data_IF_347281275178
#
_entry.id   IF_347281275178
#
_cell.length_a   1.000
_cell.length_b   1.000
_cell.length_c   1.000
_cell.angle_alpha   90.00
_cell.angle_beta   90.00
_cell.angle_gamma   90.00
#
_symmetry.space_group_name_H-M   'P 1'
#
loop_
_entity.id
_entity.type
_entity.pdbx_description
1 polymer ?
#
# COMPACT_ATOMS: atom_id res chain seq x y z
N UNK A 1 54.90 73.92 -3.12
CA UNK A 1 54.39 74.54 -4.32
C UNK A 1 53.37 73.28 -4.45
N UNK A 2 51.92 73.59 -4.07
CA UNK A 2 51.29 74.25 -5.13
C UNK A 2 50.75 73.37 -6.61
N UNK A 3 49.62 72.68 -6.29
CA UNK A 3 47.76 73.00 -7.19
C UNK A 3 47.55 71.88 -6.96
N UNK A 4 46.29 71.80 -6.39
CA UNK A 4 44.78 71.72 -6.56
C UNK A 4 44.14 71.52 -7.65
N UNK A 5 42.88 71.18 -6.86
CA UNK A 5 41.40 70.79 -7.69
C UNK A 5 41.38 69.96 -9.25
N UNK A 6 40.25 69.17 -9.27
CA UNK A 6 38.81 69.51 -8.77
C UNK A 6 38.64 67.91 -9.08
N UNK A 7 37.01 67.91 -8.07
CA UNK A 7 35.82 67.33 -7.94
C UNK A 7 34.97 67.23 -9.44
N UNK A 8 34.39 66.31 -9.37
CA UNK A 8 33.14 65.91 -9.91
C UNK A 8 32.85 64.41 -9.43
N UNK A 9 31.80 64.53 -8.31
CA UNK A 9 30.84 63.75 -8.14
C UNK A 9 29.80 63.39 -9.31
N UNK A 10 29.92 61.89 -9.98
CA UNK A 10 28.50 61.23 -10.70
C UNK A 10 27.99 60.45 -9.95
N UNK A 11 26.85 61.22 -9.32
CA UNK A 11 25.44 60.24 -8.45
C UNK A 11 24.84 59.21 -9.95
N UNK A 12 25.31 58.12 -10.26
CA UNK A 12 24.62 57.36 -10.15
C UNK A 12 23.18 56.97 -9.73
N UNK A 13 22.08 57.11 -9.97
CA UNK A 13 20.93 56.40 -9.22
C UNK A 13 20.07 55.02 -9.60
N UNK A 14 20.88 54.51 -9.02
CA UNK A 14 20.49 53.25 -9.36
C UNK A 14 18.57 53.01 -8.72
N UNK A 15 17.99 52.97 -9.82
CA UNK A 15 16.52 52.62 -9.49
C UNK A 15 16.48 51.33 -9.76
N UNK A 16 15.64 51.23 -8.53
CA UNK A 16 15.30 50.10 -7.57
C UNK A 16 13.88 49.59 -8.60
N UNK A 17 14.23 48.59 -9.67
CA UNK A 17 12.69 48.12 -10.67
C UNK A 17 12.42 47.13 -9.50
N UNK A 18 11.36 47.52 -8.62
CA UNK A 18 10.98 46.74 -7.69
C UNK A 18 10.23 45.84 -8.57
N UNK A 19 10.25 44.85 -9.48
CA UNK A 19 9.56 43.73 -9.96
C UNK A 19 8.84 42.68 -9.02
N UNK A 20 7.15 43.04 -8.65
CA UNK A 20 6.74 41.93 -7.94
C UNK A 20 6.70 40.78 -9.25
N UNK A 21 7.23 39.85 -8.94
CA UNK A 21 6.86 38.44 -8.92
C UNK A 21 5.52 38.22 -8.89
N UNK A 22 4.20 38.47 -9.69
CA UNK A 22 3.28 37.66 -9.64
C UNK A 22 3.54 36.31 -9.86
N UNK A 23 3.99 35.61 -8.24
CA UNK A 23 3.56 33.81 -8.32
C UNK A 23 1.77 33.61 -8.89
N UNK A 24 2.59 33.55 -10.16
CA UNK A 24 1.18 33.12 -10.66
C UNK A 24 0.89 31.62 -10.03
N UNK A 25 -0.45 31.43 -9.42
CA UNK A 25 -0.91 29.92 -9.03
C UNK A 25 -0.71 29.37 -10.30
N UNK A 26 0.29 28.01 -10.57
CA UNK A 26 -0.34 27.07 -11.31
C UNK A 26 -1.79 26.52 -10.90
N UNK A 27 -2.26 26.52 -12.61
CA UNK A 27 -3.74 26.08 -12.26
C UNK A 27 -3.42 24.17 -12.10
N UNK A 28 -3.96 24.25 -11.08
CA UNK A 28 -4.00 22.92 -10.71
C UNK A 28 -4.87 21.65 -11.58
N UNK A 29 -4.20 21.36 -12.45
CA UNK A 29 -4.69 20.29 -13.43
C UNK A 29 -5.51 19.51 -12.39
N UNK A 30 -6.67 18.82 -13.11
CA UNK A 30 -7.61 17.45 -12.46
C UNK A 30 -7.14 16.62 -11.73
N UNK A 31 -7.17 15.53 -10.84
CA UNK A 31 -6.46 14.98 -10.41
C UNK A 31 -6.34 13.07 -11.27
N UNK A 32 -6.41 13.03 -12.28
CA UNK A 32 -6.44 12.26 -12.95
C UNK A 32 -5.97 11.04 -12.35
N UNK A 33 -6.15 10.01 -12.69
CA UNK A 33 -6.00 8.37 -11.98
C UNK A 33 -5.96 8.26 -10.32
N UNK A 34 -6.19 9.41 -10.17
CA UNK A 34 -6.50 9.44 -8.24
C UNK A 34 -7.68 9.12 -7.70
N UNK A 35 -7.73 8.80 -6.54
CA UNK A 35 -9.42 8.19 -5.75
C UNK A 35 -9.43 9.71 -5.22
N UNK A 36 -10.75 10.53 -5.12
CA UNK A 36 -10.72 11.23 -4.77
C UNK A 36 -11.62 11.34 -3.57
N UNK A 37 -11.92 12.06 -2.38
CA UNK A 37 -13.20 13.02 -2.04
C UNK A 37 -13.53 14.50 -2.43
N UNK A 38 -14.98 14.65 -2.43
CA UNK A 38 -15.34 15.77 -2.79
C UNK A 38 -16.22 16.23 -0.87
N UNK A 39 -15.88 17.40 -0.68
CA UNK A 39 -16.63 18.08 0.01
C UNK A 39 -17.65 19.54 -0.42
N UNK A 40 -18.52 19.39 -0.30
CA UNK A 40 -19.16 20.75 -0.48
C UNK A 40 -19.02 21.38 0.49
N UNK A 41 -19.07 22.63 -0.14
CA UNK A 41 -19.29 24.25 0.97
C UNK A 41 -19.79 24.60 1.27
N UNK A 42 -21.68 23.88 0.31
CA UNK A 42 -22.38 24.16 1.41
C UNK A 42 -23.17 23.92 2.35
N UNK A 43 -22.94 22.26 2.49
CA UNK A 43 -23.08 22.02 4.06
C UNK A 43 -21.80 21.42 4.84
N UNK A 44 -20.65 21.85 4.15
CA UNK A 44 -19.19 21.04 5.00
C UNK A 44 -19.08 19.54 4.89
N UNK A 45 -20.03 18.87 4.81
CA UNK A 45 -20.01 17.41 4.73
C UNK A 45 -19.77 16.63 3.20
N UNK A 46 -19.28 15.46 3.36
CA UNK A 46 -18.94 14.75 2.16
C UNK A 46 -20.29 14.44 0.95
N UNK A 47 -19.09 14.22 0.05
CA UNK A 47 -20.30 13.71 -1.45
C UNK A 47 -20.25 12.48 -1.57
N UNK A 48 -21.47 11.58 -1.21
CA UNK A 48 -21.96 10.20 -1.03
C UNK A 48 -22.38 9.99 -2.44
N UNK A 49 -22.15 8.89 -3.12
CA UNK A 49 -22.88 7.92 -4.00
C UNK A 49 -23.98 7.16 -3.15
N UNK A 50 -24.84 7.58 -2.60
CA UNK A 50 -25.59 6.82 -1.73
C UNK A 50 -26.34 6.00 -2.22
N UNK A 51 -26.07 4.22 -2.23
CA UNK A 51 -26.71 3.02 -2.39
C UNK A 51 -28.07 3.18 -1.81
N UNK A 52 -28.18 3.58 -0.26
CA UNK A 52 -29.28 2.96 0.31
C UNK A 52 -30.38 4.48 -0.10
N UNK A 53 -30.49 5.37 -1.35
CA UNK A 53 -31.60 5.72 -1.56
C UNK A 53 -31.85 5.16 -3.19
N UNK A 54 -31.26 4.31 -3.35
CA UNK A 54 -31.94 3.58 -4.35
C UNK A 54 -30.73 2.79 -5.61
N UNK A 55 -31.41 2.30 -6.47
CA UNK A 55 -30.11 1.50 -7.40
C UNK A 55 -29.54 2.16 -8.01
N UNK A 56 -30.19 3.68 -8.42
CA UNK A 56 -29.28 4.89 -8.95
C UNK A 56 -28.18 5.32 -8.28
N UNK A 57 -28.18 5.13 -7.10
CA UNK A 57 -27.17 5.88 -6.32
C UNK A 57 -27.04 7.39 -6.42
N UNK A 58 -27.86 7.65 -5.84
CA UNK A 58 -27.96 9.44 -6.01
C UNK A 58 -26.75 10.11 -5.22
N UNK A 59 -26.33 11.21 -6.28
CA UNK A 59 -25.07 11.81 -5.16
C UNK A 59 -25.70 12.70 -3.91
N UNK A 60 -25.49 12.84 -2.75
CA UNK A 60 -25.59 13.52 -1.95
C UNK A 60 -24.77 14.44 -0.81
N UNK A 61 -24.34 15.56 -0.31
CA UNK A 61 -23.63 15.64 0.12
C UNK A 61 -24.29 15.80 2.15
N UNK A 62 -23.92 14.49 2.49
CA UNK A 62 -24.60 15.25 3.89
C UNK A 62 -23.98 13.62 4.77
N UNK A 63 -22.56 13.47 4.53
CA UNK A 63 -21.72 12.50 5.09
C UNK A 63 -20.64 13.35 5.93
N UNK A 64 -20.21 12.80 7.64
CA UNK A 64 -19.00 13.65 8.20
C UNK A 64 -18.21 12.90 7.84
N UNK A 65 -18.12 11.77 7.56
CA UNK A 65 -16.74 10.86 7.39
C UNK A 65 -16.50 10.25 5.98
N UNK A 66 -15.60 9.94 5.15
CA UNK A 66 -14.92 9.59 4.30
C UNK A 66 -15.21 7.73 4.14
N UNK A 67 -16.18 7.29 3.59
CA UNK A 67 -15.63 5.79 3.47
C UNK A 67 -15.71 5.55 2.23
N UNK A 68 -16.38 4.27 1.23
CA UNK A 68 -16.20 3.58 -0.01
C UNK A 68 -17.34 4.87 -0.52
N UNK A 69 -18.55 4.51 -0.10
CA UNK A 69 -19.28 5.47 -1.03
C UNK A 69 -18.85 7.26 -1.37
N UNK A 70 -18.22 7.88 -0.29
CA UNK A 70 -17.92 8.97 -0.33
C UNK A 70 -16.13 8.86 -2.05
N UNK A 71 -16.00 7.73 -1.86
CA UNK A 71 -14.79 7.85 -3.24
C UNK A 71 -15.08 7.71 -4.20
N UNK A 72 -14.29 8.75 -5.21
CA UNK A 72 -14.53 8.58 -6.47
C UNK A 72 -12.97 8.78 -7.24
N UNK A 73 -13.04 7.85 -8.35
CA UNK A 73 -11.55 7.66 -9.17
C UNK A 73 -11.86 8.50 -10.00
N UNK A 74 -11.03 9.44 -10.43
CA UNK A 74 -11.28 10.77 -11.49
C UNK A 74 -10.18 9.50 -12.75
N UNK A 75 -11.07 10.07 -13.77
CA UNK A 75 -10.49 9.74 -15.15
C UNK A 75 -10.67 10.60 -16.28
N UNK A 76 -9.31 10.23 -16.84
CA UNK A 76 -9.65 10.84 -17.90
C UNK A 76 -10.93 10.56 -19.06
N UNK A 77 -11.80 11.76 -19.45
CA UNK A 77 -12.72 11.29 -20.26
C UNK A 77 -12.76 11.79 -21.94
N UNK A 78 -11.50 12.30 -21.61
CA UNK A 78 -10.79 13.07 -23.23
C UNK A 78 -11.47 14.12 -23.51
N UNK A 79 -10.64 15.22 -24.48
CA UNK A 79 -11.32 16.54 -25.08
C UNK A 79 -10.94 17.21 -23.56
N UNK A 80 -10.36 17.16 -22.77
CA UNK A 80 -9.97 17.87 -21.26
C UNK A 80 -11.03 17.77 -20.33
N UNK A 81 -11.71 16.98 -20.41
CA UNK A 81 -12.82 16.57 -19.65
C UNK A 81 -12.45 14.95 -18.72
N UNK A 82 -13.15 14.88 -17.26
CA UNK A 82 -13.01 14.53 -16.75
C UNK A 82 -14.43 13.67 -16.51
N UNK A 83 -14.29 12.22 -16.02
CA UNK A 83 -15.38 11.28 -15.49
C UNK A 83 -14.88 10.63 -14.09
N UNK A 84 -16.18 10.68 -12.84
CA UNK A 84 -16.13 10.29 -11.67
C UNK A 84 -16.37 8.67 -11.29
N UNK A 85 -15.58 7.62 -11.26
CA UNK A 85 -16.32 6.72 -10.93
C UNK A 85 -15.75 6.48 -9.56
N UNK A 86 -17.36 6.43 -9.07
CA UNK A 86 -17.87 5.81 -7.22
C UNK A 86 -16.97 4.34 -7.42
N UNK A 87 -16.14 4.15 -6.54
CA UNK A 87 -15.62 3.28 -6.11
C UNK A 87 -16.39 2.04 -4.96
N UNK A 88 -17.41 2.40 -4.48
CA UNK A 88 -17.90 1.55 -3.89
C UNK A 88 -19.44 0.90 -5.11
N UNK A 89 -19.57 1.50 -5.76
CA UNK A 89 -20.15 0.62 -6.87
C UNK A 89 -19.46 0.39 -8.37
N UNK A 90 -18.35 0.71 -8.39
CA UNK A 90 -17.38 0.50 -9.76
C UNK A 90 -18.47 1.65 -11.13
N UNK A 91 -19.25 2.08 -10.67
CA UNK A 91 -19.88 2.67 -11.54
C UNK A 91 -19.13 4.30 -11.87
N UNK A 92 -19.85 4.66 -13.07
CA UNK A 92 -19.79 6.40 -13.36
C UNK A 92 -20.65 7.35 -13.02
N UNK A 93 -20.27 8.37 -12.40
CA UNK A 93 -21.63 9.60 -11.92
C UNK A 93 -22.04 10.55 -13.54
N UNK A 94 -23.05 10.01 -13.59
CA UNK A 94 -23.82 10.77 -14.92
C UNK A 94 -24.34 11.93 -14.50
N UNK A 95 -24.83 13.06 -14.92
CA UNK A 95 -25.47 14.47 -14.68
C UNK A 95 -26.74 13.86 -15.82
N UNK A 96 -27.47 13.17 -15.51
CA UNK A 96 -28.61 12.50 -16.65
C UNK A 96 -29.56 13.92 -16.45
N UNK A 97 -29.93 14.29 -17.96
CA UNK A 97 -31.08 15.29 -17.89
C UNK A 97 -32.49 14.77 -18.31
N UNK A 98 -32.67 13.76 -18.36
CA UNK A 98 -33.71 13.22 -18.08
C UNK A 98 -34.42 13.23 -16.89
N UNK A 99 -33.63 13.38 -15.48
CA UNK A 99 -34.01 13.82 -14.58
C UNK A 99 -33.28 14.87 -13.84
N UNK A 100 -33.54 15.69 -14.58
CA UNK A 100 -33.12 17.53 -14.23
C UNK A 100 -31.54 17.50 -14.12
N UNK A 101 -30.87 16.99 -14.69
CA UNK A 101 -29.59 16.71 -14.33
C UNK A 101 -29.21 16.59 -12.91
N UNK A 102 -30.12 15.43 -12.01
CA UNK A 102 -29.33 14.88 -10.77
C UNK A 102 -28.38 14.09 -10.67
N UNK A 103 -27.04 13.92 -10.31
CA UNK A 103 -26.11 13.51 -10.47
C UNK A 103 -26.34 11.97 -9.68
N UNK A 104 -25.90 10.98 -10.60
CA UNK A 104 -25.96 9.55 -10.12
C UNK A 104 -24.93 8.69 -10.37
N UNK A 105 -24.92 7.34 -9.46
CA UNK A 105 -23.35 6.76 -9.87
C UNK A 105 -24.52 5.55 -10.44
N UNK A 106 -24.41 5.38 -11.81
CA UNK A 106 -24.94 4.10 -12.46
C UNK A 106 -24.91 3.65 -13.42
N UNK A 107 -23.59 4.56 -14.07
CA UNK A 107 -23.42 4.14 -15.60
C UNK A 107 -22.64 2.97 -15.72
N UNK A 108 -22.02 2.56 -16.82
CA UNK A 108 -21.15 1.11 -16.68
C UNK A 108 -19.89 2.28 -17.67
N UNK A 109 -20.37 2.65 -18.56
CA UNK A 109 -19.77 3.42 -19.37
C UNK A 109 -19.40 4.88 -19.63
N UNK A 110 -18.27 5.70 -19.82
CA UNK A 110 -18.60 7.21 -20.36
C UNK A 110 -19.06 7.42 -21.42
N UNK A 111 -20.16 8.31 -21.43
CA UNK A 111 -20.58 9.21 -22.75
C UNK A 111 -20.80 10.65 -22.44
N UNK A 112 -21.49 11.34 -22.70
CA UNK A 112 -21.76 12.93 -22.47
C UNK A 112 -21.99 13.36 -21.24
N UNK A 113 -22.74 12.38 -20.66
CA UNK A 113 -23.64 12.77 -19.32
C UNK A 113 -22.96 12.17 -18.17
N UNK A 114 -21.38 11.50 -18.47
CA UNK A 114 -20.46 11.19 -17.45
C UNK A 114 -19.19 12.13 -17.75
N UNK A 115 -18.99 13.23 -18.65
CA UNK A 115 -18.10 14.12 -18.32
C UNK A 115 -18.14 15.42 -18.17
N UNK A 116 -17.25 15.74 -17.08
CA UNK A 116 -17.34 16.89 -16.46
C UNK A 116 -16.08 17.77 -16.86
N UNK A 117 -16.17 18.52 -17.04
CA UNK A 117 -15.03 20.05 -16.79
C UNK A 117 -14.50 20.65 -15.52
N UNK A 118 -13.63 19.79 -14.96
CA UNK A 118 -13.09 20.15 -13.85
C UNK A 118 -12.21 21.96 -13.84
N UNK A 119 -13.11 22.88 -12.96
CA UNK A 119 -13.23 24.29 -13.06
C UNK A 119 -12.30 25.01 -11.68
N UNK A 120 -11.11 24.94 -11.84
CA UNK A 120 -10.55 25.67 -10.37
C UNK A 120 -10.88 26.75 -10.12
N UNK A 121 -11.42 26.96 -8.78
CA UNK A 121 -12.05 28.32 -8.26
C UNK A 121 -10.98 29.44 -7.34
N UNK A 122 -9.63 28.96 -7.21
CA UNK A 122 -8.90 29.83 -6.96
C UNK A 122 -9.25 29.21 -5.06
N UNK A 123 -7.88 28.94 -4.41
CA UNK A 123 -8.12 28.69 -2.34
C UNK A 123 -8.41 27.03 -2.36
N UNK A 124 -8.01 26.44 -3.32
CA UNK A 124 -8.23 24.56 -3.28
C UNK A 124 -9.65 24.24 -3.55
N UNK A 125 -10.25 25.02 -4.14
CA UNK A 125 -12.28 24.98 -4.39
C UNK A 125 -11.90 24.57 -5.60
N UNK A 126 -13.06 23.59 -6.25
CA UNK A 126 -13.44 23.38 -7.43
C UNK A 126 -14.93 23.46 -8.01
N UNK A 127 -15.57 24.13 -8.81
CA UNK A 127 -16.81 23.55 -9.81
C UNK A 127 -16.45 22.86 -10.63
N UNK A 128 -17.68 21.99 -10.96
CA UNK A 128 -17.78 20.35 -11.71
C UNK A 128 -18.77 21.10 -12.74
N UNK A 129 -18.01 21.16 -14.14
CA UNK A 129 -19.16 21.46 -15.28
C UNK A 129 -20.02 19.95 -15.68
N UNK A 130 -20.90 20.04 -15.98
CA UNK A 130 -21.55 19.12 -16.59
C UNK A 130 -21.44 18.87 -18.05
N UNK A 131 -20.90 18.11 -19.09
CA UNK A 131 -20.65 18.56 -20.65
C UNK A 131 -22.09 18.15 -21.09
N UNK A 132 -23.08 17.14 -20.72
CA UNK A 132 -24.22 17.24 -20.93
C UNK A 132 -25.37 18.63 -21.23
N UNK A 133 -25.37 19.05 -20.44
CA UNK A 133 -26.63 20.58 -20.50
C UNK A 133 -25.08 21.95 -20.38
N UNK A 134 -24.16 21.33 -20.10
CA UNK A 134 -23.27 22.69 -20.15
C UNK A 134 -23.66 24.04 -18.23
N UNK A 135 -24.23 23.13 -17.42
CA UNK A 135 -24.41 23.62 -16.51
C UNK A 135 -23.48 23.05 -15.31
N UNK A 136 -23.29 24.02 -14.36
CA UNK A 136 -22.63 24.00 -12.95
C UNK A 136 -23.27 22.72 -12.13
N UNK A 137 -22.22 21.71 -11.50
CA UNK A 137 -23.07 21.22 -10.12
C UNK A 137 -22.92 21.86 -9.27
N UNK A 138 -24.48 21.66 -8.51
CA UNK A 138 -24.76 22.42 -7.37
C UNK A 138 -25.13 21.60 -6.11
N UNK A 139 -24.34 21.49 -4.65
CA UNK A 139 -25.12 20.81 -3.86
C UNK A 139 -26.42 21.33 -3.02
N UNK A 140 -27.43 21.22 -3.76
CA UNK A 140 -29.01 22.17 -3.63
C UNK A 140 -29.38 21.89 -1.66
N UNK A 141 -29.23 22.68 -1.11
CA UNK A 141 -30.21 22.44 0.13
C UNK A 141 -31.37 23.06 -0.26
N UNK A 142 -32.04 23.66 -1.00
CA UNK A 142 -33.16 23.91 -1.53
C UNK A 142 -33.93 22.98 -1.92
N UNK A 143 -33.74 22.08 -2.41
CA UNK A 143 -34.10 20.61 -2.52
C UNK A 143 -34.50 19.99 -1.41
N UNK A 144 -33.67 19.17 -0.54
CA UNK A 144 -33.81 19.06 0.95
C UNK A 144 -32.16 18.75 1.71
N UNK A 145 -32.22 18.48 3.17
CA UNK A 145 -31.76 18.80 3.87
C UNK A 145 -30.16 17.74 3.48
N UNK A 146 -30.72 16.50 2.33
CA UNK A 146 -29.39 16.04 2.67
C UNK A 146 -28.60 16.59 1.24
N UNK A 147 -29.05 17.78 0.82
CA UNK A 147 -28.04 18.44 -0.22
C UNK A 147 -28.03 17.64 -1.58
N UNK A 148 -28.88 17.15 -2.44
CA UNK A 148 -28.74 16.44 -3.34
C UNK A 148 -27.83 17.16 -4.26
N UNK A 149 -26.78 16.89 -5.03
CA UNK A 149 -26.10 17.22 -6.59
C UNK A 149 -27.03 17.16 -7.63
N UNK A 150 -27.40 18.12 -8.51
CA UNK A 150 -27.60 18.17 -9.91
C UNK A 150 -26.77 19.38 -10.26
N UNK A 151 -26.71 19.23 -12.05
CA UNK A 151 -25.84 20.21 -12.98
C UNK A 151 -26.79 20.96 -13.09
N UNK A 152 -27.21 22.36 -12.81
CA UNK A 152 -28.29 22.98 -12.77
C UNK A 152 -28.36 24.30 -12.67
N UNK A 153 -27.15 25.00 -12.54
CA UNK A 153 -26.47 26.61 -12.10
C UNK A 153 -25.82 26.93 -13.87
N UNK A 154 -26.46 27.93 -14.09
CA UNK A 154 -25.32 28.59 -15.05
C UNK A 154 -24.04 29.00 -15.21
N UNK A 155 -23.51 29.60 -13.64
CA UNK A 155 -22.35 29.86 -13.13
C UNK A 155 -22.89 29.42 -11.59
N UNK A 156 -21.10 29.68 -11.34
CA UNK A 156 -21.27 29.63 -9.93
C UNK A 156 -20.92 30.83 -9.42
N UNK A 157 -22.38 30.46 -8.18
CA UNK A 157 -22.27 32.11 -7.69
C UNK A 157 -21.91 32.08 -6.32
N UNK A 158 -21.54 30.61 -5.71
CA UNK A 158 -21.24 30.93 -4.33
C UNK A 158 -20.92 29.57 -3.84
N UNK A 159 -20.91 29.10 -2.25
CA UNK A 159 -20.68 27.99 -1.89
C UNK A 159 -21.50 26.37 -2.03
N UNK A 160 -22.50 27.54 -3.44
CA UNK A 160 -23.76 25.44 -3.57
C UNK A 160 -22.86 25.01 -4.69
N UNK A 161 -21.94 25.64 -5.61
CA UNK A 161 -21.59 24.96 -6.85
C UNK A 161 -19.80 24.91 -6.48
N UNK A 162 -19.24 25.37 -5.27
CA UNK A 162 -17.91 24.68 -4.68
C UNK A 162 -17.69 23.87 -4.15
N UNK A 163 -16.77 23.11 -4.50
CA UNK A 163 -16.20 22.09 -3.37
C UNK A 163 -14.94 21.86 -3.31
N UNK A 164 -14.49 21.25 -1.95
CA UNK A 164 -12.96 21.47 -1.63
C UNK A 164 -13.15 19.52 -1.77
N UNK A 165 -11.78 19.50 -2.26
CA UNK A 165 -11.11 17.78 -2.58
C UNK A 165 -9.76 17.29 -2.03
N UNK A 166 -9.90 16.38 -1.51
CA UNK A 166 -8.73 16.07 -1.80
C UNK A 166 -8.69 14.31 -1.43
N UNK A 167 -7.02 13.39 -2.08
CA UNK A 167 -7.14 12.48 -2.19
C UNK A 167 -7.54 11.52 -1.24
N UNK A 168 -7.67 10.07 -1.63
CA UNK A 168 -8.15 9.47 -0.81
C UNK A 168 -6.93 8.44 -1.00
N UNK A 169 -6.12 8.97 0.42
CA UNK A 169 -4.75 8.32 0.29
C UNK A 169 -3.27 9.86 0.29
N UNK A 170 -4.19 10.74 0.21
CA UNK A 170 -3.56 12.30 0.28
C UNK A 170 -2.51 12.71 -0.73
N UNK A 171 -2.19 13.74 -0.85
CA UNK A 171 -1.02 14.33 -2.04
C UNK A 171 0.26 14.41 -0.59
N UNK A 172 0.35 12.83 -0.03
CA UNK A 172 1.57 12.73 0.81
C UNK A 172 2.05 11.62 -0.08
N UNK A 173 3.18 12.15 -0.02
CA UNK A 173 4.51 11.02 -0.02
C UNK A 173 4.81 9.63 0.67
N UNK A 174 5.34 8.76 0.05
CA UNK A 174 5.65 7.52 0.73
C UNK A 174 7.17 8.42 1.67
N UNK A 175 7.67 8.63 2.91
CA UNK A 175 8.51 8.78 3.43
C UNK A 175 9.19 7.76 4.87
N UNK A 176 9.98 7.45 4.16
CA UNK A 176 11.02 6.06 4.41
C UNK A 176 11.06 6.85 6.39
N UNK A 177 11.36 5.91 7.12
CA UNK A 177 10.36 5.86 8.22
C UNK A 177 11.97 4.85 9.01
N UNK A 178 12.47 3.81 8.27
CA UNK A 178 13.86 3.24 8.67
C UNK A 178 13.78 2.06 7.76
N UNK A 179 15.04 1.69 7.73
CA UNK A 179 15.58 0.54 7.09
C UNK A 179 17.02 0.16 7.39
N UNK A 180 17.08 -1.43 6.96
CA UNK A 180 18.46 -2.09 7.51
C UNK A 180 19.10 -2.43 5.75
N UNK A 181 20.07 -1.68 5.36
CA UNK A 181 20.59 -2.14 4.05
C UNK A 181 21.64 -2.91 4.33
N UNK A 182 22.16 -3.27 5.46
CA UNK A 182 22.78 -4.56 5.66
C UNK A 182 24.72 -4.23 5.18
N UNK A 183 24.78 -3.27 5.31
CA UNK A 183 26.06 -2.71 4.07
C UNK A 183 26.79 -3.06 6.03
N UNK A 184 26.78 -3.97 7.01
CA UNK A 184 28.20 -3.98 7.97
C UNK A 184 28.61 -5.51 7.73
N UNK A 185 29.11 -5.72 8.95
CA UNK A 185 30.04 -7.36 8.46
C UNK A 185 29.07 -8.57 9.83
N UNK A 186 27.73 -7.77 10.48
CA UNK A 186 27.21 -8.60 11.50
C UNK A 186 25.73 -7.81 11.73
N UNK A 187 25.23 -8.67 12.11
CA UNK A 187 23.40 -8.67 12.19
C UNK A 187 23.74 -7.02 13.23
N UNK A 188 22.60 -5.72 12.56
CA UNK A 188 22.75 -4.83 13.66
C UNK A 188 21.19 -5.52 14.98
N UNK A 189 21.98 -5.36 15.88
CA UNK A 189 21.35 -5.57 17.54
C UNK A 189 20.53 -4.76 17.51
N UNK A 190 20.50 -3.48 16.79
CA UNK A 190 19.54 -2.96 17.52
C UNK A 190 18.21 -2.80 16.32
N UNK A 191 18.09 -3.06 15.55
CA UNK A 191 17.29 -3.42 14.41
C UNK A 191 17.02 -5.21 14.62
N UNK A 192 17.35 -5.94 14.65
CA UNK A 192 17.05 -7.47 14.94
C UNK A 192 17.24 -8.27 16.15
N UNK A 193 16.52 -9.25 16.82
CA UNK A 193 17.12 -10.22 17.10
C UNK A 193 17.05 -11.76 16.63
N UNK A 194 17.98 -12.57 17.17
CA UNK A 194 17.77 -13.79 16.51
C UNK A 194 16.96 -14.62 17.11
N UNK A 195 16.14 -15.24 16.78
CA UNK A 195 14.99 -16.36 17.07
C UNK A 195 15.14 -17.78 17.28
N UNK A 196 16.32 -18.24 18.22
CA UNK A 196 16.56 -19.88 18.18
C UNK A 196 15.93 -20.96 18.53
N UNK A 197 14.46 -20.25 19.39
CA UNK A 197 13.85 -20.74 20.11
C UNK A 197 12.43 -21.48 19.51
N UNK A 198 12.29 -20.90 18.33
CA UNK A 198 10.62 -21.08 17.67
C UNK A 198 10.96 -22.75 17.55
N UNK A 199 9.85 -23.25 17.44
CA UNK A 199 9.62 -24.73 16.36
C UNK A 199 8.22 -25.12 16.34
N UNK A 200 7.54 -24.65 15.38
CA UNK A 200 6.61 -24.71 14.91
C UNK A 200 6.37 -25.25 13.35
N UNK A 201 4.88 -25.62 13.30
CA UNK A 201 4.74 -26.25 11.62
C UNK A 201 5.08 -27.59 11.88
N UNK A 202 5.52 -28.01 11.90
CA UNK A 202 6.43 -29.43 12.17
C UNK A 202 8.14 -29.11 11.44
N UNK A 203 8.51 -27.91 11.33
CA UNK A 203 9.78 -27.88 10.44
C UNK A 203 10.98 -28.72 11.15
N UNK A 204 11.63 -28.89 10.38
CA UNK A 204 12.58 -29.47 9.95
C UNK A 204 14.30 -29.62 10.89
N UNK A 205 14.22 -28.02 10.79
CA UNK A 205 15.37 -26.99 11.63
C UNK A 205 15.51 -26.47 13.27
N UNK A 206 16.93 -26.75 13.81
CA UNK A 206 17.16 -26.09 14.53
C UNK A 206 17.43 -24.17 14.25
N UNK A 207 16.72 -23.08 14.87
CA UNK A 207 17.52 -22.30 14.32
C UNK A 207 18.56 -21.84 14.59
N UNK A 208 20.06 -20.80 14.12
CA UNK A 208 20.62 -20.93 15.23
C UNK A 208 20.80 -19.16 15.00
N UNK A 209 22.13 -18.84 15.70
CA UNK A 209 22.51 -17.73 15.38
C UNK A 209 23.99 -17.50 15.23
N UNK A 210 24.37 -19.01 14.99
CA UNK A 210 25.81 -19.16 14.26
C UNK A 210 25.92 -18.24 12.91
N UNK A 211 27.43 -17.71 12.52
CA UNK A 211 27.55 -17.03 11.27
C UNK A 211 27.47 -18.23 10.09
N UNK A 212 27.45 -19.24 10.47
CA UNK A 212 27.25 -20.43 9.65
C UNK A 212 26.10 -20.34 9.26
N UNK A 213 24.85 -19.92 10.03
CA UNK A 213 23.28 -19.62 9.77
C UNK A 213 23.20 -18.03 9.21
N UNK A 214 23.18 -17.41 10.06
CA UNK A 214 22.94 -15.56 9.75
C UNK A 214 24.38 -15.41 9.48
N UNK A 215 24.63 -15.02 8.30
CA UNK A 215 25.77 -13.79 8.09
C UNK A 215 25.29 -12.22 7.15
N UNK A 216 26.06 -11.39 7.58
CA UNK A 216 26.02 -9.57 6.73
C UNK A 216 27.54 -10.06 6.19
N UNK A 217 27.50 -10.08 5.18
CA UNK A 217 28.58 -9.80 3.89
C UNK A 217 28.45 -9.06 2.48
N UNK A 218 29.72 -8.96 2.53
CA UNK A 218 29.04 -8.19 0.82
C UNK A 218 27.81 -7.30 0.73
N UNK A 219 27.41 -6.64 1.19
CA UNK A 219 26.29 -5.90 1.58
C UNK A 219 24.78 -6.23 1.58
N UNK A 220 24.83 -7.70 1.53
CA UNK A 220 23.28 -8.44 2.02
C UNK A 220 23.53 -9.46 3.67
N UNK A 221 22.44 -9.51 3.87
CA UNK A 221 22.09 -10.27 4.81
C UNK A 221 21.96 -11.81 4.20
N UNK A 222 22.37 -13.25 4.81
CA UNK A 222 22.63 -14.10 4.38
C UNK A 222 21.86 -15.23 5.27
N UNK A 223 20.78 -15.53 5.40
CA UNK A 223 19.96 -16.67 5.83
C UNK A 223 20.17 -17.95 5.34
N UNK A 224 21.13 -19.06 6.02
CA UNK A 224 21.67 -20.61 5.12
C UNK A 224 20.96 -21.17 5.98
N UNK A 225 20.44 -22.23 4.96
CA UNK A 225 19.83 -23.73 5.33
C UNK A 225 21.37 -24.77 5.41
N UNK A 226 21.22 -25.45 6.36
CA UNK A 226 22.28 -26.67 6.19
C UNK A 226 22.58 -27.84 6.81
N UNK A 227 22.54 -29.07 6.51
CA UNK A 227 22.50 -30.43 6.65
C UNK A 227 23.39 -30.76 8.10
N UNK A 228 23.61 -30.21 9.07
CA UNK A 228 23.99 -30.03 10.66
C UNK A 228 23.05 -30.33 11.84
N UNK A 229 23.45 -31.77 12.34
CA UNK A 229 22.58 -32.19 13.10
C UNK A 229 22.86 -30.76 14.71
N UNK A 230 21.53 -30.39 15.23
CA UNK A 230 21.42 -29.53 15.79
C UNK A 230 20.01 -29.79 17.28
N UNK A 231 20.16 -30.06 18.29
CA UNK A 231 19.37 -30.50 18.85
C UNK A 231 17.90 -31.35 18.63
N UNK A 232 18.07 -32.04 18.55
CA UNK A 232 17.50 -33.06 17.86
C UNK A 232 17.13 -32.99 16.08
N UNK A 233 17.39 -31.77 15.29
CA UNK A 233 17.06 -31.47 14.18
C UNK A 233 17.84 -31.51 13.16
N UNK A 234 17.68 -32.45 12.68
CA UNK A 234 18.44 -32.87 10.57
C UNK A 234 19.58 -31.41 10.21
N UNK A 235 18.62 -30.55 10.38
CA UNK A 235 18.90 -29.09 9.84
C UNK A 235 19.02 -28.05 11.10
N UNK A 236 20.03 -26.79 10.48
CA UNK A 236 20.13 -25.38 11.16
C UNK A 236 20.15 -24.45 9.99
N UNK A 237 19.62 -23.50 10.76
CA UNK A 237 19.02 -22.33 9.62
C UNK A 237 18.79 -21.08 10.39
N UNK A 238 18.50 -19.63 9.55
CA UNK A 238 18.58 -18.54 10.98
C UNK A 238 17.56 -18.08 10.16
N UNK A 239 16.69 -17.65 11.57
CA UNK A 239 15.83 -16.38 11.95
C UNK A 239 16.01 -15.28 12.71
N UNK A 240 15.35 -14.66 11.89
CA UNK A 240 15.44 -12.77 12.73
C UNK A 240 14.07 -12.01 13.01
N UNK A 241 14.28 -11.74 14.00
CA UNK A 241 13.11 -10.97 14.29
C UNK A 241 13.05 -9.41 14.71
N UNK A 242 12.49 -8.59 14.19
CA UNK A 242 12.58 -6.78 15.01
C UNK A 242 11.72 -6.39 15.90
N UNK A 243 11.49 -7.77 16.49
CA UNK A 243 10.18 -7.78 17.12
C UNK A 243 10.96 -7.33 18.87
N UNK A 244 10.62 -6.01 19.46
CA UNK A 244 11.10 -5.25 20.30
C UNK A 244 11.81 -4.31 20.21
N UNK A 245 12.38 -4.78 19.02
CA UNK A 245 13.01 -3.51 18.11
C UNK A 245 12.71 -2.26 17.53
N UNK A 246 12.16 -2.50 16.28
CA UNK A 246 11.03 -2.19 15.28
C UNK A 246 10.10 -2.95 14.95
N UNK A 247 9.24 -1.63 15.35
CA UNK A 247 7.54 -2.02 15.46
C UNK A 247 6.62 -1.37 14.23
N UNK A 248 6.00 -1.20 13.37
CA UNK A 248 5.34 -0.41 12.75
C UNK A 248 3.93 -0.60 11.93
N UNK A 249 3.32 0.28 12.76
CA UNK A 249 1.60 0.38 12.44
C UNK A 249 1.23 0.67 10.78
N UNK A 250 0.52 0.94 10.38
CA UNK A 250 0.11 1.19 8.94
C UNK A 250 1.30 2.25 8.01
N UNK A 251 1.63 1.91 6.80
CA UNK A 251 2.55 1.66 5.88
C UNK A 251 2.67 0.71 4.67
N UNK A 252 4.40 0.92 4.02
CA UNK A 252 4.60 0.16 3.48
C UNK A 252 5.69 -0.40 3.88
N UNK A 253 6.25 -1.57 3.68
CA UNK A 253 7.41 -2.45 4.31
C UNK A 253 7.53 -3.36 2.84
N UNK A 254 8.85 -3.25 2.53
CA UNK A 254 9.10 -3.38 1.38
C UNK A 254 10.58 -4.48 1.60
N UNK A 255 11.36 -4.97 1.10
CA UNK A 255 12.23 -6.18 0.85
C UNK A 255 12.83 -6.24 -0.14
N UNK A 256 13.97 -6.37 -0.60
CA UNK A 256 14.76 -6.67 -2.07
C UNK A 256 15.30 -8.33 -1.80
N UNK A 257 14.79 -9.83 -2.28
CA UNK A 257 14.93 -10.87 -1.54
C UNK A 257 15.30 -11.28 -2.79
N UNK A 258 16.41 -12.28 -3.01
CA UNK A 258 16.64 -13.81 -3.54
C UNK A 258 16.33 -14.74 -3.34
N UNK A 259 15.60 -15.51 -3.40
CA UNK A 259 15.30 -17.02 -2.74
C UNK A 259 16.47 -18.38 -3.23
N UNK A 260 16.34 -19.39 -2.09
CA UNK A 260 16.80 -20.57 -2.91
C UNK A 260 15.92 -21.32 -3.97
N UNK A 261 16.16 -22.43 -4.55
CA UNK A 261 15.07 -23.13 -5.04
C UNK A 261 15.49 -25.05 -4.83
N UNK A 262 14.46 -25.82 -4.13
CA UNK A 262 14.58 -26.93 -3.97
C UNK A 262 13.43 -27.03 -2.64
N UNK A 263 12.18 -28.33 -3.13
CA UNK A 263 10.97 -28.26 -2.44
C UNK A 263 11.08 -28.59 -1.40
N UNK A 264 10.72 -28.05 -0.13
CA UNK A 264 11.21 -28.04 1.26
C UNK A 264 11.27 -26.94 1.58
N UNK A 265 12.58 -26.19 0.77
CA UNK A 265 12.91 -24.90 1.36
C UNK A 265 11.81 -24.12 1.31
N UNK A 266 11.86 -23.86 2.44
CA UNK A 266 10.73 -22.41 2.98
C UNK A 266 11.38 -21.04 3.31
N UNK A 267 12.12 -20.10 2.40
CA UNK A 267 11.94 -18.74 2.76
C UNK A 267 10.64 -18.37 3.14
N UNK A 268 10.78 -16.90 4.03
CA UNK A 268 9.95 -16.12 4.35
C UNK A 268 10.35 -14.85 4.45
N UNK A 269 9.36 -14.04 4.30
CA UNK A 269 9.52 -12.32 4.90
C UNK A 269 7.87 -11.90 5.75
N UNK A 270 7.60 -11.80 6.47
CA UNK A 270 6.38 -11.66 6.80
C UNK A 270 6.64 -11.19 8.34
N UNK A 271 5.35 -11.04 9.02
CA UNK A 271 5.21 -10.04 10.13
C UNK A 271 3.66 -10.61 11.06
N UNK A 272 4.61 -10.23 12.43
CA UNK A 272 2.97 -10.53 13.45
C UNK A 272 3.11 -9.61 14.28
N UNK A 273 1.67 -9.35 15.08
CA UNK A 273 1.18 -8.17 15.52
C UNK A 273 1.97 -8.42 16.73
N UNK A 274 2.39 -6.99 17.20
CA UNK A 274 3.49 -7.00 18.20
C UNK A 274 2.84 -7.49 19.83
N UNK A 275 1.53 -7.69 19.92
CA UNK A 275 0.46 -8.27 21.42
C UNK A 275 1.06 -9.62 21.42
N UNK A 276 1.23 -10.68 19.97
CA UNK A 276 1.79 -11.83 20.54
C UNK A 276 1.69 -12.46 21.64
N UNK A 277 2.73 -11.98 22.63
CA UNK A 277 2.53 -12.56 23.78
C UNK A 277 1.23 -12.33 24.60
N UNK A 278 0.78 -11.58 24.04
CA UNK A 278 -0.96 -11.21 25.32
C UNK A 278 -1.75 -11.69 24.81
N UNK A 279 -2.10 -11.74 23.43
CA UNK A 279 -3.01 -12.24 22.23
C UNK A 279 -3.08 -14.03 22.29
N UNK A 280 -1.69 -14.51 21.77
CA UNK A 280 -1.18 -15.57 21.35
C UNK A 280 -1.90 -15.34 19.44
N UNK A 281 -1.12 -16.11 18.66
CA UNK A 281 -1.63 -16.53 17.81
C UNK A 281 -3.22 -17.65 17.39
N UNK A 282 -3.69 -17.40 16.12
CA UNK A 282 -3.57 -15.98 15.56
C UNK A 282 -4.71 -14.57 15.70
N UNK A 283 -4.84 -14.71 17.02
CA UNK A 283 -5.49 -13.39 17.47
C UNK A 283 -4.26 -12.09 17.48
N UNK A 284 -3.43 -12.70 17.21
CA UNK A 284 -2.26 -11.38 17.10
C UNK A 284 -2.05 -10.84 15.97
N UNK A 285 -2.83 -11.56 14.80
CA UNK A 285 -2.81 -11.19 13.66
C UNK A 285 -1.24 -11.58 12.94
N UNK A 286 -1.11 -12.01 11.68
CA UNK A 286 -0.04 -12.69 10.72
C UNK A 286 -0.22 -12.19 9.32
N UNK A 287 0.81 -11.18 8.38
CA UNK A 287 0.48 -10.91 7.54
C UNK A 287 2.20 -11.49 6.84
N UNK A 288 1.77 -12.51 5.64
CA UNK A 288 2.89 -13.25 5.16
C UNK A 288 3.11 -12.16 3.67
N UNK A 289 4.29 -11.29 4.13
CA UNK A 289 4.68 -10.34 2.12
C UNK A 289 4.87 -11.66 1.35
N UNK A 290 5.65 -12.48 1.76
CA UNK A 290 6.39 -13.37 0.71
C UNK A 290 6.73 -14.95 1.25
N UNK A 291 6.25 -15.44 0.36
CA UNK A 291 6.24 -16.82 1.18
C UNK A 291 6.87 -17.99 -0.12
N UNK A 292 7.67 -18.53 -0.03
CA UNK A 292 7.84 -19.95 -1.22
C UNK A 292 8.43 -21.47 -0.48
N UNK A 293 7.96 -22.76 -0.94
CA UNK A 293 8.02 -23.49 -0.51
C UNK A 293 9.33 -24.29 -1.53
N UNK A 294 10.51 -23.82 -1.93
CA UNK A 294 11.26 -24.46 -3.12
C UNK A 294 10.87 -24.25 -4.13
N UNK A 295 9.90 -23.64 -5.10
CA UNK A 295 9.20 -23.74 -6.63
C UNK A 295 9.66 -22.39 -6.86
N UNK A 296 10.55 -22.26 -8.24
CA UNK A 296 11.16 -21.23 -9.15
C UNK A 296 10.64 -20.57 -9.64
N UNK A 297 9.04 -20.52 -9.68
CA UNK A 297 8.26 -19.35 -10.56
C UNK A 297 7.07 -18.62 -9.84
N UNK A 298 7.30 -19.11 -8.58
CA UNK A 298 5.89 -18.49 -7.49
C UNK A 298 6.29 -18.41 -6.31
N UNK A 299 5.25 -17.43 -5.82
CA UNK A 299 5.40 -16.91 -4.32
C UNK A 299 4.11 -16.52 -3.63
N UNK A 300 4.03 -16.70 -2.86
CA UNK A 300 2.48 -16.44 -1.81
C UNK A 300 2.44 -15.23 -0.85
N UNK A 301 1.52 -14.68 -0.39
CA UNK A 301 0.99 -14.40 0.38
C UNK A 301 -0.02 -14.52 1.32
N UNK A 302 -0.12 -14.52 2.41
CA UNK A 302 -1.50 -14.64 3.21
C UNK A 302 -1.88 -13.42 4.13
N UNK A 303 -2.88 -13.75 5.08
CA UNK A 303 -3.30 -13.22 6.32
C UNK A 303 -3.92 -14.03 7.22
N UNK A 304 -3.41 -14.57 8.63
CA UNK A 304 -4.31 -14.91 9.52
C UNK A 304 -4.40 -14.21 10.76
N UNK A 305 -5.54 -14.60 11.41
CA UNK A 305 -6.38 -14.23 12.15
C UNK A 305 -7.49 -15.12 12.86
N UNK A 306 -7.88 -14.77 13.77
CA UNK A 306 -9.67 -15.84 14.38
C UNK A 306 -10.16 -15.39 12.74
N UNK A 307 -10.43 -17.24 12.80
CA UNK A 307 -11.26 -17.46 12.02
C UNK A 307 -10.73 -17.95 10.12
N UNK A 308 -9.74 -17.38 10.15
CA UNK A 308 -8.74 -17.45 8.72
C UNK A 308 -7.19 -17.61 9.26
N UNK A 309 -7.15 -19.15 9.85
CA UNK A 309 -5.91 -19.13 9.98
C UNK A 309 -5.07 -20.50 9.58
N UNK A 310 -4.03 -21.25 9.63
CA UNK A 310 -3.65 -22.46 9.14
C UNK A 310 -3.79 -21.92 7.30
N UNK A 311 -4.82 -23.13 6.69
CA UNK A 311 -5.35 -22.86 5.63
C UNK A 311 -6.35 -21.72 5.72
N UNK A 312 -5.76 -20.63 5.52
CA UNK A 312 -6.23 -19.33 5.37
C UNK A 312 -6.58 -19.30 3.70
N UNK A 313 -8.39 -19.07 4.04
CA UNK A 313 -9.27 -18.49 2.76
C UNK A 313 -8.56 -17.15 1.87
N UNK A 314 -8.08 -16.08 2.94
CA UNK A 314 -6.91 -15.09 2.54
C UNK A 314 -5.51 -15.30 1.82
N UNK A 315 -5.21 -15.96 1.23
CA UNK A 315 -4.11 -16.15 0.33
C UNK A 315 -4.15 -15.88 -0.76
N UNK A 316 -2.64 -15.37 -1.59
CA UNK A 316 -2.75 -15.34 -2.90
C UNK A 316 -1.33 -16.17 -3.47
N UNK A 317 -1.61 -16.64 -4.64
CA UNK A 317 -0.14 -17.19 -5.60
C UNK A 317 0.02 -16.31 -6.55
N UNK A 318 1.48 -15.85 -6.22
CA UNK A 318 1.86 -14.97 -7.43
C UNK A 318 2.93 -15.11 -8.16
N UNK A 319 2.90 -14.41 -9.72
CA UNK A 319 3.98 -14.93 -10.66
C UNK A 319 4.88 -13.76 -10.69
N UNK A 320 6.19 -14.26 -10.22
CA UNK A 320 7.55 -12.72 -10.64
C UNK A 320 7.53 -12.87 -11.95
N UNK A 321 8.16 -12.01 -12.82
CA UNK A 321 8.42 -11.97 -14.05
C UNK A 321 9.77 -12.33 -14.65
N UNK A 322 10.68 -12.78 -13.40
CA UNK A 322 11.87 -13.67 -13.50
C UNK A 322 11.52 -14.72 -12.72
N UNK A 323 12.49 -15.99 -12.11
CA UNK A 323 12.46 -17.03 -11.52
C UNK A 323 12.70 -16.23 -10.27
N UNK A 324 12.51 -16.71 -9.01
CA UNK A 324 12.32 -16.26 -7.90
C UNK A 324 13.89 -16.13 -7.03
N UNK A 325 15.46 -17.27 -7.69
CA UNK A 325 16.16 -16.98 -7.54
C UNK A 325 17.00 -15.62 -8.25
N UNK A 326 16.52 -14.73 -8.32
CA UNK A 326 16.95 -13.64 -8.87
C UNK A 326 16.56 -13.12 -8.20
N UNK A 327 16.90 -11.55 -8.33
CA UNK A 327 16.68 -10.21 -7.34
C UNK A 327 15.30 -9.81 -7.15
N UNK A 328 14.18 -9.81 -6.25
CA UNK A 328 13.01 -9.15 -6.62
C UNK A 328 12.69 -7.68 -5.46
N UNK A 329 12.18 -7.14 -5.25
CA UNK A 329 11.39 -6.46 -4.79
C UNK A 329 10.07 -6.99 -3.94
N UNK A 330 9.75 -7.46 -2.85
CA UNK A 330 8.71 -7.97 -2.39
C UNK A 330 8.07 -6.88 -1.63
N UNK A 331 6.57 -6.67 -1.88
CA UNK A 331 6.47 -5.21 -0.78
C UNK A 331 4.98 -5.61 -0.45
N UNK A 332 4.44 -5.42 0.83
CA UNK A 332 3.59 -5.03 1.46
C UNK A 332 2.85 -3.51 1.50
N UNK A 333 1.49 -2.86 1.10
CA UNK A 333 0.92 -1.80 1.70
C UNK A 333 -0.31 -2.17 2.65
N UNK A 334 -0.46 -1.93 3.98
CA UNK A 334 -1.15 -2.02 4.97
C UNK A 334 -2.10 -0.90 5.31
N UNK A 335 -3.18 -0.56 5.58
CA UNK A 335 -3.76 0.21 6.32
C UNK A 335 -5.03 0.13 6.99
N UNK A 336 -5.81 1.07 7.36
CA UNK A 336 -7.59 0.35 8.53
C UNK A 336 -8.33 -0.28 7.39
N UNK A 337 -8.02 -0.11 5.61
CA UNK A 337 -9.29 -0.36 4.84
C UNK A 337 -8.82 -1.59 4.60
N UNK A 338 -7.65 -1.53 3.58
CA UNK A 338 -7.11 -2.78 2.84
C UNK A 338 -5.61 -2.98 3.48
N UNK A 339 -5.16 -4.36 3.00
CA UNK A 339 -3.93 -5.07 2.77
C UNK A 339 -3.39 -4.81 1.22
N UNK A 340 -1.96 -4.74 0.87
CA UNK A 340 -1.75 -4.85 -0.80
C UNK A 340 -1.02 -5.41 -1.00
N UNK A 341 -0.14 -6.29 -1.99
CA UNK A 341 1.05 -6.80 -2.00
C UNK A 341 1.47 -6.36 -3.68
N UNK A 342 2.65 -6.08 -3.76
CA UNK A 342 3.31 -5.64 -5.05
C UNK A 342 4.27 -6.64 -4.95
N UNK A 343 4.81 -7.18 -6.47
CA UNK A 343 6.56 -7.84 -6.39
C UNK A 343 6.85 -6.68 -7.31
N UNK A 344 7.89 -6.15 -7.76
CA UNK A 344 8.85 -5.54 -8.36
C UNK A 344 8.23 -4.01 -9.06
N UNK A 345 7.08 -3.48 -8.09
CA UNK A 345 6.05 -2.41 -8.43
C UNK A 345 5.25 -2.59 -8.90
N UNK A 346 4.43 -3.69 -9.00
CA UNK A 346 3.73 -4.41 -9.82
C UNK A 346 2.71 -4.95 -8.32
N UNK A 347 1.46 -4.42 -8.65
CA UNK A 347 -0.05 -4.61 -7.58
C UNK A 347 -0.40 -6.05 -7.99
N UNK A 348 -0.06 -7.17 -6.83
CA UNK A 348 -0.81 -8.37 -7.20
C UNK A 348 -1.60 -8.75 -6.30
N UNK A 349 -2.10 -8.35 -5.35
CA UNK A 349 -3.31 -8.53 -4.65
C UNK A 349 -3.80 -7.35 -3.85
N UNK A 350 -4.61 -6.74 -3.92
CA UNK A 350 -5.58 -6.02 -2.67
C UNK A 350 -6.89 -6.89 -1.64
N UNK A 351 -6.59 -7.24 -0.45
CA UNK A 351 -7.87 -7.48 0.34
C UNK A 351 -8.14 -6.13 1.10
N UNK A 352 -9.51 -6.38 0.68
CA UNK A 352 -9.55 -4.78 1.43
C UNK A 352 -10.29 -5.77 3.20
N UNK A 353 -10.73 -4.76 4.11
CA UNK A 353 -11.33 -5.00 5.59
C UNK A 353 -12.33 -5.69 5.66
N UNK A 354 -13.39 -4.88 4.95
CA UNK A 354 -14.57 -6.31 4.95
C UNK A 354 -14.52 -7.15 3.67
N UNK A 355 -13.99 -7.66 3.38
CA UNK A 355 -13.33 -8.93 2.83
C UNK A 355 -13.19 -9.67 3.88
N UNK A 356 -11.98 -9.51 4.84
CA UNK A 356 -11.74 -9.90 5.96
C UNK A 356 -12.90 -10.08 6.73
N UNK A 357 -13.52 -9.63 7.11
CA UNK A 357 -14.72 -9.27 8.06
C UNK A 357 -16.00 -10.31 7.59
N UNK A 358 -15.76 -10.80 6.76
CA UNK A 358 -16.89 -11.97 6.06
C UNK A 358 -15.92 -13.01 7.07
N UNK A 359 -14.81 -13.52 6.89
CA UNK A 359 -14.37 -15.39 7.86
C UNK A 359 -14.15 -14.28 9.24
N UNK A 360 -13.83 -13.66 9.62
CA UNK A 360 -13.46 -13.11 11.04
C UNK A 360 -12.91 -11.70 11.47
N UNK A 361 -12.54 -11.60 12.87
CA UNK A 361 -11.97 -10.12 13.17
C UNK A 361 -10.57 -9.52 12.48
N UNK A 362 -10.80 -8.04 11.93
CA UNK A 362 -9.76 -7.44 11.52
C UNK A 362 -8.77 -7.25 12.75
N UNK A 363 -7.13 -7.53 12.59
CA UNK A 363 -6.40 -7.55 13.57
C UNK A 363 -5.29 -7.09 13.26
N UNK A 364 -5.56 -5.87 12.16
CA UNK A 364 -4.08 -5.62 11.68
C UNK A 364 -4.02 -3.47 11.73
N UNK A 365 -5.02 -3.27 12.97
CA UNK A 365 -4.68 -2.09 13.41
C UNK A 365 -3.87 -1.81 14.61
N UNK A 366 -2.81 -2.29 14.98
CA UNK A 366 -1.96 -2.44 15.54
C UNK A 366 -0.22 -2.07 14.82
N UNK A 367 0.63 -1.83 15.59
CA UNK A 367 2.19 -2.51 15.18
C UNK A 367 2.04 -4.11 15.27
N UNK A 368 2.99 -3.74 13.98
CA UNK A 368 3.67 -5.58 13.81
C UNK A 368 5.34 -5.69 13.41
N UNK A 369 5.73 -6.40 13.89
CA UNK A 369 7.19 -6.59 14.01
C UNK A 369 7.85 -7.37 12.30
N UNK A 370 8.51 -7.42 12.04
CA UNK A 370 9.28 -7.62 10.89
C UNK A 370 9.77 -9.29 11.10
N UNK A 371 9.86 -10.19 10.76
CA UNK A 371 10.24 -11.65 10.50
C UNK A 371 11.16 -11.98 9.16
N UNK A 372 11.86 -12.44 9.32
CA UNK A 372 12.89 -13.07 7.63
C UNK A 372 13.33 -14.14 8.16
N UNK A 373 13.40 -15.27 7.47
CA UNK A 373 13.53 -16.86 8.15
C UNK A 373 13.90 -17.77 6.48
N UNK A 374 14.72 -18.86 6.63
CA UNK A 374 14.59 -19.96 6.34
C UNK A 374 14.54 -21.06 7.00
N UNK A 375 13.04 -21.49 6.82
CA UNK A 375 12.29 -22.85 7.32
C UNK A 375 12.90 -24.38 6.12
N UNK A 376 13.40 -25.20 6.83
CA UNK A 376 13.10 -26.49 6.43
C UNK A 376 12.12 -27.52 6.87
N UNK A 377 11.82 -28.03 5.38
CA UNK A 377 10.28 -28.80 5.74
C UNK A 377 9.26 -28.26 6.23
N UNK A 378 8.43 -29.13 7.06
CA UNK A 378 7.29 -28.57 7.66
C UNK A 378 5.90 -28.78 6.34
N UNK A 379 5.11 -28.66 7.60
CA UNK A 379 3.43 -28.60 7.18
C UNK A 379 3.35 -28.13 5.53
N UNK A 380 3.57 -27.10 5.82
CA UNK A 380 2.85 -26.29 4.19
C UNK A 380 4.41 -26.90 3.09
N UNK A 381 5.76 -26.89 3.13
CA UNK A 381 6.23 -27.34 2.34
C UNK A 381 5.95 -29.57 1.98
N UNK A 382 5.07 -29.80 2.73
CA UNK A 382 4.65 -31.23 2.97
C UNK A 382 3.18 -30.95 2.06
N UNK A 383 2.08 -30.04 2.55
CA UNK A 383 1.10 -29.77 1.27
C UNK A 383 1.24 -29.88 0.03
N UNK A 384 2.07 -29.17 -0.24
CA UNK A 384 2.88 -28.91 -1.87
C UNK A 384 3.59 -30.08 -2.41
N UNK A 385 4.58 -30.53 -1.62
CA UNK A 385 5.50 -32.10 -2.16
C UNK A 385 5.14 -33.57 -1.76
N UNK A 386 3.94 -33.66 -0.95
CA UNK A 386 4.13 -34.78 -0.63
C UNK A 386 5.01 -35.56 0.65
N UNK A 387 6.02 -35.04 0.34
CA UNK A 387 7.38 -35.83 1.15
C UNK A 387 7.37 -36.14 2.58
N UNK A 388 7.28 -37.51 2.93
CA UNK A 388 7.49 -37.56 4.21
C UNK A 388 8.76 -37.95 4.88
N UNK A 389 9.18 -38.52 3.76
CA UNK A 389 10.75 -39.14 3.71
C UNK A 389 12.00 -38.14 2.98
N UNK A 390 13.37 -38.35 3.28
CA UNK A 390 14.04 -38.15 4.35
C UNK A 390 13.73 -37.91 5.31
N UNK A 391 13.16 -36.35 4.93
CA UNK A 391 12.09 -35.62 6.23
C UNK A 391 10.92 -35.47 6.17
N UNK A 392 9.89 -34.75 6.74
CA UNK A 392 9.04 -34.11 6.28
C UNK A 392 9.08 -32.84 5.87
N UNK A 393 7.93 -32.74 4.19
CA UNK A 393 8.40 -31.83 4.06
C UNK A 393 9.46 -31.47 3.13
N UNK A 394 10.82 -32.94 3.24
CA UNK A 394 11.97 -32.47 2.84
C UNK A 394 11.94 -33.76 1.84
N UNK A 395 12.11 -33.98 0.18
CA UNK A 395 12.49 -34.55 -0.19
C UNK A 395 13.97 -35.46 -0.62
N UNK A 396 13.96 -36.72 -0.99
CA UNK A 396 15.70 -36.96 -1.11
C UNK A 396 16.18 -35.71 -1.92
N UNK A 397 16.01 -35.54 -3.04
CA UNK A 397 16.70 -34.42 -3.91
C UNK A 397 17.08 -32.86 -3.46
N UNK A 398 16.33 -32.48 -2.09
CA UNK A 398 16.49 -31.32 -1.43
C UNK A 398 17.60 -31.28 -0.25
N UNK A 399 17.67 -32.84 -0.18
CA UNK A 399 18.42 -33.42 1.34
C UNK A 399 19.81 -33.40 0.46
N UNK A 400 20.27 -34.19 -0.89
CA UNK A 400 21.51 -34.20 -1.42
C UNK A 400 21.45 -32.70 -2.00
N UNK A 401 20.62 -31.62 -2.16
CA UNK A 401 20.82 -30.34 -2.68
C UNK A 401 21.80 -29.32 -1.25
N UNK A 402 21.17 -29.41 -0.01
CA UNK A 402 21.82 -28.91 0.84
C UNK A 402 23.12 -29.99 1.35
N UNK A 403 23.12 -31.40 1.32
CA UNK A 403 24.54 -31.37 1.02
C UNK A 403 25.47 -31.22 0.44
N UNK A 404 25.21 -30.70 -0.72
CA UNK A 404 26.21 -30.35 -2.12
C UNK A 404 26.73 -28.65 -1.53
N UNK A 405 25.88 -28.20 -1.29
CA UNK A 405 26.05 -27.16 -0.16
C UNK A 405 25.11 -26.49 0.08
N UNK A 406 24.94 -25.55 1.39
CA UNK A 406 24.51 -24.42 1.98
C UNK A 406 23.70 -24.16 1.34
N UNK A 407 22.20 -23.90 1.77
CA UNK A 407 21.13 -23.51 0.90
C UNK A 407 20.98 -22.12 1.34
N UNK A 408 20.39 -21.00 0.96
CA UNK A 408 20.40 -19.10 1.43
C UNK A 408 19.40 -18.74 0.94
N UNK A 409 19.00 -18.18 2.01
CA UNK A 409 18.12 -16.49 1.19
C UNK A 409 18.82 -15.45 1.58
N UNK A 410 18.81 -14.45 0.19
CA UNK A 410 19.66 -13.52 0.66
C UNK A 410 18.73 -11.95 0.84
N UNK A 411 19.35 -11.11 1.79
CA UNK A 411 17.96 -10.11 1.31
C UNK A 411 19.41 -8.98 1.49
N UNK A 412 19.04 -7.78 0.24
CA UNK A 412 19.94 -6.82 0.06
C UNK A 412 19.29 -5.98 1.14
N UNK A 413 18.25 -5.63 1.19
CA UNK A 413 17.73 -4.46 1.96
C UNK A 413 16.26 -4.90 2.76
N UNK A 414 16.29 -4.22 3.67
CA UNK A 414 14.34 -3.92 4.29
C UNK A 414 14.14 -2.19 4.59
N UNK A 415 13.13 -1.96 3.85
CA UNK A 415 12.77 -0.51 4.51
C UNK A 415 11.16 -0.93 4.27
N UNK A 416 11.12 0.31 5.17
CA UNK A 416 9.81 1.15 5.52
C UNK A 416 9.39 2.44 5.44
N UNK A 417 8.01 2.56 5.23
CA UNK A 417 8.29 3.94 5.08
C UNK A 417 6.60 4.04 5.44
N UNK A 418 6.25 5.20 5.87
CA UNK A 418 5.00 5.93 6.21
C UNK A 418 4.61 6.90 5.15
N UNK A 419 2.96 7.02 5.32
CA UNK A 419 2.62 8.00 4.38
C UNK A 419 2.74 9.19 5.00
N UNK A 420 3.06 10.39 4.94
CA UNK A 420 3.02 12.02 5.64
C UNK A 420 2.00 12.71 4.24
N UNK A 421 1.48 13.37 5.04
CA UNK A 421 0.37 14.05 4.52
C UNK A 421 1.38 15.35 4.17
#
# INVERSE_FOLDING_TARGET
MAWELGSVAKRWMLALAVGSLLLGAEAVAAPVGQTIWLKACSTQQFVSADQNLGATAPLVANRATVQGWEQFQVVDAGGGTIALRATGSGLYVSADTNVGGQLTANRPTIQDWERFEWVELGNGSIGLKARSNGLYVSADLGRNASAPLYASRASIGGCWEAFTWGSVGGSGNWVQVWSDEFDGTTVNASNWVHNTGVHVNSEQQQYSSSPGNVQVSNGTLKLIARNEWSNGYPFTSGRLESAGKREFGHGRVEARIKMPVGPGLWPAFWMLGNNINQAGWPACGELDIMENVGFGNWTSGALHGPGYSGNTPITGQFYPSSPVSDWHVYRTEFSTADIKWFIDGALVKTVTRGEVERYGAWVYDKPFFIILNLAVGGSYPFGMNGASTPYYGVPQSTLDLIRQAPQQMEVDWVRVYQWQQ
#
